data_IF_363891196559
#
_entry.id   IF_363891196559
#
_cell.length_a   1.000
_cell.length_b   1.000
_cell.length_c   1.000
_cell.angle_alpha   90.00
_cell.angle_beta   90.00
_cell.angle_gamma   90.00
#
_symmetry.space_group_name_H-M   'P 1'
#
loop_
_entity.id
_entity.type
_entity.pdbx_description
1 polymer ?
#
# COMPACT_ATOMS: atom_id res chain seq x y z
N UNK A 1 -6.56 42.00 4.43
CA UNK A 1 -7.52 41.23 3.51
C UNK A 1 -7.04 39.46 3.78
N UNK A 2 -7.40 38.54 4.36
CA UNK A 2 -6.76 36.78 4.62
C UNK A 2 -7.30 36.53 3.64
N UNK A 3 -7.18 35.79 2.81
CA UNK A 3 -7.69 35.19 1.21
C UNK A 3 -7.83 33.75 2.34
N UNK A 4 -9.20 33.21 2.69
CA UNK A 4 -9.34 32.03 3.10
C UNK A 4 -9.46 31.52 1.82
N UNK A 5 -8.33 30.61 1.50
CA UNK A 5 -7.97 29.74 0.48
C UNK A 5 -8.56 28.21 0.65
N UNK A 6 -10.01 27.86 0.06
CA UNK A 6 -10.64 26.67 0.29
C UNK A 6 -10.10 25.60 0.10
N UNK A 7 -10.26 24.56 0.57
CA UNK A 7 -9.31 23.47 0.83
C UNK A 7 -10.58 23.03 -0.22
N UNK A 8 -10.35 21.80 -0.99
CA UNK A 8 -10.84 20.44 -1.58
C UNK A 8 -10.79 19.29 -0.44
N UNK A 9 -12.24 18.52 0.11
CA UNK A 9 -12.61 17.36 0.52
C UNK A 9 -13.31 16.35 -0.02
N UNK A 10 -12.82 14.96 0.01
CA UNK A 10 -13.58 14.01 -0.46
C UNK A 10 -14.07 13.43 0.31
N UNK A 11 -15.17 12.94 0.20
CA UNK A 11 -16.01 12.29 1.07
C UNK A 11 -15.61 10.21 1.37
N UNK A 12 -15.38 9.67 2.42
CA UNK A 12 -14.46 8.16 2.37
C UNK A 12 -15.28 7.28 1.63
N UNK A 13 -16.87 7.96 1.73
CA UNK A 13 -17.69 6.76 1.16
C UNK A 13 -18.46 6.77 0.02
N UNK A 14 -19.21 8.30 -0.81
CA UNK A 14 -19.20 8.24 -1.87
C UNK A 14 -18.10 8.80 -2.99
N UNK A 15 -17.20 9.34 -2.26
CA UNK A 15 -16.19 10.16 -3.32
C UNK A 15 -16.37 11.36 -3.91
N UNK A 16 -18.04 11.94 -3.46
CA UNK A 16 -17.86 13.18 -4.25
C UNK A 16 -17.17 14.45 -3.06
N UNK A 17 -17.11 15.33 -3.58
CA UNK A 17 -15.84 16.39 -3.53
C UNK A 17 -16.39 17.77 -3.25
N UNK A 18 -15.86 18.34 -2.22
CA UNK A 18 -16.40 19.54 -1.97
C UNK A 18 -15.57 20.19 -1.42
N UNK A 19 -15.76 21.53 -1.96
CA UNK A 19 -14.30 22.94 -1.03
C UNK A 19 -14.99 23.45 0.37
N UNK A 20 -14.10 23.61 0.88
CA UNK A 20 -14.70 24.03 2.26
C UNK A 20 -13.64 25.37 2.77
N UNK A 21 -14.28 25.74 3.21
CA UNK A 21 -13.60 26.44 4.63
C UNK A 21 -12.95 26.02 5.54
N UNK A 22 -11.62 26.16 5.83
CA UNK A 22 -11.70 25.28 7.22
C UNK A 22 -10.71 26.29 8.20
N UNK A 23 -11.40 25.84 9.96
CA UNK A 23 -10.03 26.44 10.43
C UNK A 23 -8.96 26.19 10.90
N UNK A 24 -7.76 26.87 11.24
CA UNK A 24 -6.43 26.60 11.76
C UNK A 24 -6.32 25.02 11.91
N UNK A 25 -7.26 24.71 13.27
CA UNK A 25 -6.86 23.40 14.06
C UNK A 25 -7.52 21.85 12.81
N UNK A 26 -8.51 22.37 12.20
CA UNK A 26 -9.07 21.64 11.42
C UNK A 26 -8.12 21.23 10.47
N UNK A 27 -7.35 22.52 9.39
CA UNK A 27 -5.99 22.14 8.86
C UNK A 27 -5.17 21.40 9.04
N UNK A 28 -4.59 21.54 10.52
CA UNK A 28 -3.85 20.89 10.95
C UNK A 28 -4.04 19.50 10.95
N UNK A 29 -5.35 19.55 11.69
CA UNK A 29 -5.89 17.79 11.80
C UNK A 29 -5.79 17.18 10.19
N UNK A 30 -5.84 17.65 9.55
CA UNK A 30 -5.93 17.22 7.83
C UNK A 30 -4.20 16.84 7.32
N UNK A 31 -3.34 17.37 7.38
CA UNK A 31 -2.39 17.84 7.85
C UNK A 31 -1.56 16.44 7.67
N UNK A 32 -1.95 16.33 9.44
CA UNK A 32 -1.08 15.24 10.16
C UNK A 32 -2.28 13.94 10.12
N UNK A 33 -2.52 13.85 8.58
CA UNK A 33 -2.98 12.70 8.11
C UNK A 33 -4.41 12.44 9.23
N UNK A 34 -5.16 13.40 9.68
CA UNK A 34 -6.35 13.29 10.48
C UNK A 34 -7.21 13.55 9.18
N UNK A 35 -9.01 13.17 9.56
CA UNK A 35 -10.05 13.00 8.99
C UNK A 35 -10.96 13.85 9.91
N UNK A 36 -11.47 14.66 8.85
CA UNK A 36 -12.87 15.72 9.54
C UNK A 36 -14.16 14.88 9.40
N UNK A 37 -14.69 14.98 10.40
CA UNK A 37 -16.74 14.92 10.55
C UNK A 37 -17.37 15.71 10.68
N UNK A 38 -18.22 15.54 9.29
CA UNK A 38 -19.60 16.50 9.23
C UNK A 38 -20.45 15.17 8.40
N UNK A 39 -21.83 15.47 8.45
CA UNK A 39 -22.39 15.11 7.24
C UNK A 39 -22.35 15.00 5.75
N UNK A 40 -22.36 13.80 4.73
CA UNK A 40 -22.03 14.39 3.51
C UNK A 40 -23.24 14.60 2.86
N UNK A 41 -23.72 16.34 2.08
CA UNK A 41 -24.84 16.09 1.50
C UNK A 41 -25.01 15.06 0.19
N UNK A 42 -24.54 14.09 -0.09
CA UNK A 42 -24.80 13.48 -1.11
C UNK A 42 -25.12 12.25 -0.93
N UNK A 43 -24.48 11.91 0.62
CA UNK A 43 -24.85 9.90 0.88
C UNK A 43 -25.83 9.72 1.98
N UNK A 44 -26.11 11.58 3.16
CA UNK A 44 -26.50 11.80 3.94
C UNK A 44 -26.09 11.28 5.68
N UNK A 45 -24.61 10.39 4.98
CA UNK A 45 -24.18 9.20 6.22
C UNK A 45 -23.19 10.78 6.99
N UNK A 46 -23.14 10.17 8.43
CA UNK A 46 -22.25 11.20 9.22
C UNK A 46 -20.68 10.61 8.90
N UNK A 47 -20.17 10.99 8.06
CA UNK A 47 -18.75 10.60 7.25
C UNK A 47 -17.36 11.43 7.79
N UNK A 48 -16.40 10.60 7.56
CA UNK A 48 -14.93 11.01 7.81
C UNK A 48 -15.00 11.83 5.98
N UNK A 49 -13.88 13.02 6.29
CA UNK A 49 -13.56 13.84 5.01
C UNK A 49 -12.17 14.06 5.19
N UNK A 50 -11.28 13.51 3.73
CA UNK A 50 -10.11 13.39 3.80
C UNK A 50 -9.69 15.01 2.87
N UNK A 51 -8.33 15.54 2.80
CA UNK A 51 -7.84 16.56 1.96
C UNK A 51 -7.43 15.98 0.52
N UNK A 52 -7.96 16.68 -0.38
CA UNK A 52 -7.64 16.09 -1.34
C UNK A 52 -6.20 17.55 -1.85
N UNK A 53 -5.13 16.77 -1.91
CA UNK A 53 -4.12 17.58 -2.27
C UNK A 53 -3.63 18.40 -1.20
N UNK A 54 -2.38 18.98 -1.13
CA UNK A 54 -1.79 19.57 0.20
C UNK A 54 -2.58 20.73 0.89
N UNK A 55 -2.42 20.30 2.09
CA UNK A 55 -2.95 21.38 2.72
C UNK A 55 -2.45 22.83 3.52
N UNK A 56 -2.60 23.73 2.90
CA UNK A 56 -1.22 24.95 3.22
C UNK A 56 -1.75 25.49 4.23
N UNK A 57 -0.77 25.42 5.23
CA UNK A 57 -1.12 26.15 6.70
C UNK A 57 -0.71 27.22 6.43
N UNK A 58 -1.27 28.27 6.47
CA UNK A 58 -0.34 29.88 6.24
C UNK A 58 -0.26 30.43 7.47
N UNK A 59 1.23 30.17 7.62
CA UNK A 59 2.00 30.43 8.85
C UNK A 59 3.55 29.40 8.85
N UNK A 60 4.41 29.98 8.24
CA UNK A 60 5.77 29.15 7.83
C UNK A 60 6.34 27.79 8.02
N UNK A 61 5.12 26.61 7.84
CA UNK A 61 5.99 25.65 7.41
C UNK A 61 4.88 24.97 6.09
N UNK A 62 5.76 24.53 5.01
CA UNK A 62 4.91 23.86 3.55
C UNK A 62 5.17 22.69 4.63
N UNK A 63 4.33 21.69 5.27
CA UNK A 63 3.82 20.39 5.50
C UNK A 63 3.68 20.07 3.88
N UNK A 64 4.78 19.62 3.39
CA UNK A 64 4.53 18.54 2.63
C UNK A 64 4.21 17.22 3.47
N UNK A 65 2.93 16.97 2.75
CA UNK A 65 2.90 15.57 3.28
C UNK A 65 3.31 14.65 2.14
N UNK A 66 4.59 14.45 3.21
CA UNK A 66 5.47 13.19 2.20
C UNK A 66 4.71 12.20 2.58
N UNK A 67 4.41 12.06 1.48
CA UNK A 67 3.30 10.32 1.12
C UNK A 67 5.05 9.73 0.60
N UNK A 68 5.09 8.95 1.93
CA UNK A 68 6.17 8.32 2.55
C UNK A 68 5.86 6.89 0.80
N UNK A 69 7.02 7.23 -0.03
CA UNK A 69 6.19 6.44 -0.75
C UNK A 69 6.43 4.73 -0.26
N UNK A 70 5.79 4.05 -0.69
CA UNK A 70 5.60 2.74 -0.08
C UNK A 70 7.06 1.85 -0.15
N UNK A 71 7.31 1.66 0.63
CA UNK A 71 8.31 0.28 0.60
C UNK A 71 7.89 -1.09 0.25
N UNK A 72 8.32 -1.51 -0.96
CA UNK A 72 7.68 -3.06 -1.23
C UNK A 72 8.75 -3.95 -2.19
N UNK A 73 8.95 -5.16 -1.10
CA UNK A 73 9.62 -6.11 -1.75
C UNK A 73 9.18 -7.12 -1.96
N UNK A 74 9.86 -6.83 -3.58
CA UNK A 74 9.01 -7.52 -4.62
C UNK A 74 10.48 -9.16 -4.67
N UNK A 75 9.95 -10.24 -4.84
CA UNK A 75 10.73 -11.49 -4.47
C UNK A 75 9.99 -13.01 -5.86
N UNK A 76 11.04 -12.63 -6.62
CA UNK A 76 10.74 -13.54 -7.62
C UNK A 76 11.87 -14.10 -8.30
N UNK A 77 12.31 -15.63 -9.00
CA UNK A 77 13.44 -15.66 -9.65
C UNK A 77 13.28 -15.24 -11.12
N UNK A 78 12.24 -14.78 -11.59
CA UNK A 78 12.03 -14.35 -12.63
C UNK A 78 12.38 -13.16 -13.23
N UNK A 79 13.53 -13.37 -14.13
CA UNK A 79 13.94 -11.56 -13.95
C UNK A 79 12.57 -10.55 -15.32
N UNK A 80 12.09 -10.74 -15.67
CA UNK A 80 10.85 -10.53 -16.74
C UNK A 80 9.77 -10.08 -15.98
N UNK A 81 9.22 -11.09 -14.99
CA UNK A 81 8.11 -10.86 -13.92
C UNK A 81 8.82 -9.69 -12.64
N UNK A 82 9.89 -9.69 -12.52
CA UNK A 82 10.68 -8.31 -11.69
C UNK A 82 10.56 -6.99 -12.67
N UNK A 83 11.00 -6.70 -13.50
CA UNK A 83 11.33 -5.54 -14.67
C UNK A 83 9.59 -5.08 -14.23
N UNK A 84 8.92 -6.21 -14.65
CA UNK A 84 7.50 -5.98 -14.98
C UNK A 84 6.80 -5.23 -13.88
N UNK A 85 6.48 -6.29 -12.32
CA UNK A 85 6.48 -5.70 -11.06
C UNK A 85 6.95 -4.11 -10.44
N UNK A 86 8.15 -4.11 -10.84
CA UNK A 86 8.91 -2.81 -10.73
C UNK A 86 8.51 -1.54 -11.73
N UNK A 87 8.36 -1.86 -12.46
CA UNK A 87 8.26 -1.16 -13.38
C UNK A 87 6.18 -0.05 -12.83
N UNK A 88 5.49 -1.51 -12.83
CA UNK A 88 4.24 -0.52 -12.74
C UNK A 88 4.13 -0.59 -11.08
N UNK A 89 4.90 -0.87 -10.20
CA UNK A 89 5.12 -0.49 -8.63
C UNK A 89 5.88 1.16 -8.18
N UNK A 90 6.88 1.17 -9.22
CA UNK A 90 7.44 2.54 -9.07
C UNK A 90 6.53 3.96 -9.90
N UNK A 91 5.59 2.97 -11.30
CA UNK A 91 4.36 4.11 -11.39
C UNK A 91 3.78 4.52 -10.58
N UNK A 92 3.32 3.94 -9.62
CA UNK A 92 2.12 4.47 -8.20
C UNK A 92 3.62 4.78 -6.82
N UNK A 93 4.66 5.66 -7.37
CA UNK A 93 5.25 5.88 -6.52
C UNK A 93 5.90 5.25 -5.41
N UNK A 94 6.69 4.03 -5.42
CA UNK A 94 6.63 3.05 -4.67
C UNK A 94 7.91 2.62 -4.71
N UNK A 95 9.08 2.64 -3.23
CA UNK A 95 10.15 2.71 -3.45
C UNK A 95 10.06 0.94 -4.01
N UNK A 96 10.71 0.16 -4.57
CA UNK A 96 10.90 -0.70 -4.79
C UNK A 96 12.08 -1.72 -4.54
N UNK A 97 12.36 -2.37 -3.55
CA UNK A 97 13.34 -3.59 -3.91
C UNK A 97 13.32 -4.81 -4.32
N UNK A 98 14.14 -5.71 -4.43
CA UNK A 98 13.95 -7.17 -5.17
C UNK A 98 15.12 -8.10 -4.51
N UNK A 99 14.32 -8.86 -4.14
CA UNK A 99 15.20 -10.81 -4.14
C UNK A 99 15.16 -11.36 -4.75
N UNK A 100 15.74 -12.08 -5.42
CA UNK A 100 15.81 -13.64 -6.25
C UNK A 100 15.49 -14.36 -5.50
N UNK A 101 15.14 -14.60 -4.06
CA UNK A 101 15.26 -15.92 -3.79
C UNK A 101 14.68 -15.55 -2.11
N UNK A 102 13.86 -16.60 -1.50
CA UNK A 102 13.51 -16.22 0.29
C UNK A 102 14.44 -15.97 1.11
N UNK A 103 15.70 -16.69 0.81
CA UNK A 103 17.10 -16.48 1.59
C UNK A 103 17.51 -14.67 1.66
N UNK A 104 17.77 -14.39 0.24
CA UNK A 104 17.94 -12.74 0.18
C UNK A 104 16.51 -12.29 0.94
N UNK A 105 15.42 -12.22 0.23
CA UNK A 105 14.20 -11.93 0.94
C UNK A 105 14.33 -11.59 2.45
N UNK A 106 14.17 -12.23 3.15
CA UNK A 106 14.89 -12.93 4.54
C UNK A 106 15.57 -12.15 5.04
N UNK A 107 16.91 -12.10 4.70
CA UNK A 107 17.65 -10.73 4.60
C UNK A 107 17.35 -9.04 4.73
N UNK A 108 16.38 -9.09 3.36
CA UNK A 108 16.61 -7.68 3.46
C UNK A 108 14.80 -7.28 4.60
N UNK A 109 14.16 -8.54 5.10
CA UNK A 109 13.30 -8.11 6.21
C UNK A 109 13.93 -8.16 7.21
N UNK A 110 15.02 -8.59 7.60
CA UNK A 110 15.48 -8.25 8.74
C UNK A 110 16.60 -7.06 8.94
N UNK A 111 16.39 -6.42 7.97
CA UNK A 111 17.38 -5.45 7.78
C UNK A 111 16.23 -4.13 7.67
N UNK A 112 15.27 -4.43 6.90
CA UNK A 112 14.78 -2.97 6.49
C UNK A 112 12.74 -3.14 7.01
N UNK A 113 12.28 -2.07 7.14
CA UNK A 113 10.82 -2.36 7.48
C UNK A 113 10.33 -2.18 5.69
N UNK A 114 9.33 -3.22 5.41
CA UNK A 114 8.29 -2.96 4.01
C UNK A 114 6.79 -3.04 4.58
N UNK A 115 6.11 -2.23 3.38
CA UNK A 115 4.81 -2.01 3.55
C UNK A 115 4.42 -3.04 2.92
N UNK A 116 4.75 -3.88 2.09
CA UNK A 116 4.10 -4.72 1.43
C UNK A 116 5.56 -5.72 0.74
N UNK A 117 5.04 -7.26 0.75
CA UNK A 117 5.51 -8.09 0.34
C UNK A 117 5.01 -8.78 -1.32
N UNK A 118 5.19 -8.99 -2.36
CA UNK A 118 4.93 -9.32 -3.56
C UNK A 118 6.28 -10.14 -3.63
N UNK A 119 5.13 -11.59 -3.37
CA UNK A 119 6.10 -12.45 -3.57
C UNK A 119 5.80 -13.95 -4.51
N UNK A 120 6.82 -14.40 -5.46
CA UNK A 120 6.25 -15.80 -6.33
C UNK A 120 6.16 -17.25 -4.78
N UNK A 121 5.74 -18.33 -5.20
CA UNK A 121 5.77 -19.09 -4.55
C UNK A 121 6.42 -20.25 -5.18
N UNK A 122 6.96 -20.63 -6.01
CA UNK A 122 8.09 -21.11 -6.86
C UNK A 122 9.43 -20.36 -6.51
N UNK A 123 10.39 -20.54 -5.76
CA UNK A 123 11.84 -19.89 -5.88
C UNK A 123 12.58 -21.24 -5.94
N UNK A 124 14.07 -21.00 -6.48
CA UNK A 124 15.16 -21.57 -6.21
C UNK A 124 15.46 -21.44 -4.50
N UNK A 125 16.11 -22.33 -3.87
CA UNK A 125 16.81 -22.30 -2.07
C UNK A 125 15.83 -22.45 -1.61
N UNK A 126 14.79 -21.23 -1.16
CA UNK A 126 14.08 -21.22 -0.28
C UNK A 126 12.17 -20.85 -1.07
N UNK A 127 11.71 -21.30 -0.99
CA UNK A 127 10.23 -21.49 -1.50
C UNK A 127 9.42 -20.07 -0.92
N UNK A 128 8.53 -19.85 -1.44
CA UNK A 128 7.61 -18.66 -0.68
C UNK A 128 6.75 -18.90 0.21
N UNK A 129 6.74 -20.33 0.77
CA UNK A 129 6.13 -20.76 1.88
C UNK A 129 6.42 -20.98 3.10
N UNK A 130 8.12 -21.64 2.85
CA UNK A 130 8.84 -21.38 3.96
C UNK A 130 9.41 -19.81 4.36
N UNK A 131 9.67 -19.28 3.50
CA UNK A 131 9.64 -17.60 3.62
C UNK A 131 8.22 -17.07 4.27
N UNK A 132 7.51 -17.63 4.04
CA UNK A 132 5.90 -17.20 4.93
C UNK A 132 6.48 -17.61 6.32
N UNK A 133 6.49 -18.68 6.76
CA UNK A 133 6.45 -19.46 8.21
C UNK A 133 7.68 -18.66 8.70
N UNK A 134 9.07 -18.11 8.15
CA UNK A 134 10.12 -17.21 8.45
C UNK A 134 9.35 -15.91 9.08
N UNK A 135 8.38 -15.76 8.19
CA UNK A 135 8.18 -14.06 8.26
C UNK A 135 7.25 -14.30 9.39
N UNK A 136 6.14 -15.50 9.52
CA UNK A 136 5.46 -15.42 10.75
C UNK A 136 5.97 -15.78 12.21
N UNK A 137 7.01 -16.57 12.16
CA UNK A 137 7.92 -16.74 13.31
C UNK A 137 8.57 -15.02 13.66
N UNK A 138 9.61 -14.72 12.76
CA UNK A 138 9.98 -13.25 13.91
C UNK A 138 8.96 -11.90 13.35
N UNK A 139 7.81 -12.23 13.04
CA UNK A 139 6.74 -11.11 13.18
C UNK A 139 7.02 -9.81 12.05
N UNK A 140 7.40 -10.21 10.99
CA UNK A 140 8.46 -9.41 9.98
C UNK A 140 7.13 -8.33 9.10
N UNK A 141 6.08 -9.25 9.15
CA UNK A 141 4.73 -8.83 8.51
C UNK A 141 3.44 -9.59 8.52
N UNK A 142 2.23 -8.61 8.70
CA UNK A 142 0.98 -9.23 9.10
C UNK A 142 1.02 -9.90 7.91
N UNK A 143 0.00 -11.22 7.31
CA UNK A 143 -0.48 -11.90 6.37
C UNK A 143 -1.17 -10.89 4.93
N UNK A 144 -1.71 -9.91 5.72
CA UNK A 144 -2.24 -8.60 5.12
C UNK A 144 -1.40 -7.77 4.21
N UNK A 145 -0.43 -7.88 4.71
CA UNK A 145 0.69 -6.98 3.42
C UNK A 145 2.00 -8.17 3.05
N UNK A 146 1.19 -9.42 2.74
CA UNK A 146 1.19 -10.42 1.93
C UNK A 146 1.10 -10.66 0.17
N UNK A 147 1.35 -10.13 -1.08
CA UNK A 147 0.89 -10.90 -1.22
C UNK A 147 1.27 -11.72 -2.75
N UNK A 148 0.79 -12.98 -2.50
CA UNK A 148 1.59 -14.10 -3.50
C UNK A 148 1.24 -13.52 -4.92
N UNK A 149 2.28 -13.93 -5.80
CA UNK A 149 2.31 -14.28 -6.88
C UNK A 149 1.74 -15.89 -7.65
N UNK A 150 1.53 -16.45 -8.29
CA UNK A 150 1.78 -18.26 -8.48
C UNK A 150 1.58 -18.25 -10.06
N UNK A 151 2.03 -19.01 -10.69
CA UNK A 151 1.73 -19.84 -11.82
C UNK A 151 0.89 -21.34 -11.27
N UNK A 152 1.37 -21.85 -9.95
CA UNK A 152 0.77 -23.10 -9.48
C UNK A 152 -0.64 -23.45 -9.05
N UNK A 153 -1.32 -24.54 -9.53
CA UNK A 153 -2.69 -25.06 -9.20
C UNK A 153 -2.70 -25.43 -8.26
N UNK A 154 -2.54 -26.63 -7.96
CA UNK A 154 -1.82 -27.93 -7.17
C UNK A 154 -2.69 -27.37 -6.19
N UNK A 155 -3.62 -28.27 -5.52
CA UNK A 155 -4.57 -28.55 -4.07
C UNK A 155 -3.50 -28.08 -3.23
N UNK A 156 -2.48 -28.50 -3.12
CA UNK A 156 -1.38 -28.06 -1.82
C UNK A 156 -1.48 -26.68 -1.24
N UNK A 157 -0.80 -26.27 -3.03
CA UNK A 157 -0.80 -24.45 -2.91
C UNK A 157 -1.99 -23.88 -2.92
N UNK A 158 -3.15 -24.29 -3.21
CA UNK A 158 -4.64 -23.59 -3.52
C UNK A 158 -4.12 -23.58 -1.70
N UNK A 159 -4.36 -24.59 -1.35
CA UNK A 159 -4.81 -24.59 0.52
C UNK A 159 -4.11 -23.99 1.05
N UNK A 160 -2.69 -24.22 1.18
CA UNK A 160 -1.59 -22.80 1.72
C UNK A 160 -1.97 -21.37 1.74
N UNK A 161 -2.80 -21.35 0.45
CA UNK A 161 -3.05 -19.54 0.05
C UNK A 161 -4.25 -19.21 0.90
N UNK A 162 -5.45 -20.30 0.49
CA UNK A 162 -6.44 -19.94 1.44
C UNK A 162 -6.58 -20.14 2.64
N UNK A 163 -5.58 -20.65 3.29
CA UNK A 163 -5.41 -20.63 5.10
C UNK A 163 -4.29 -19.63 5.38
N UNK A 164 -4.07 -19.10 4.38
CA UNK A 164 -2.33 -18.62 4.85
C UNK A 164 -2.64 -16.50 5.65
N UNK A 165 -4.43 -16.41 5.21
CA UNK A 165 -4.84 -15.24 5.26
C UNK A 165 -4.24 -13.93 4.61
N UNK A 166 -3.07 -14.42 3.53
CA UNK A 166 -2.48 -13.51 2.80
C UNK A 166 -3.05 -13.50 1.59
N UNK A 167 -3.06 -12.75 0.71
CA UNK A 167 -3.40 -12.31 -0.85
C UNK A 167 -2.99 -12.92 -1.58
N UNK A 168 -3.47 -13.27 -2.84
CA UNK A 168 -2.69 -13.83 -4.06
C UNK A 168 -3.18 -13.84 -5.02
N UNK A 169 -2.72 -13.74 -6.06
CA UNK A 169 -2.96 -13.39 -7.84
C UNK A 169 -2.42 -15.04 -8.68
N UNK A 170 -3.19 -15.87 -9.67
CA UNK A 170 -2.14 -16.34 -10.54
C UNK A 170 -1.56 -15.39 -11.64
N UNK A 171 -0.43 -16.31 -12.04
CA UNK A 171 -0.11 -15.94 -13.26
C UNK A 171 -0.16 -16.13 -14.52
N UNK A 172 -0.96 -15.64 -15.68
CA UNK A 172 0.13 -14.60 -16.09
C UNK A 172 -1.11 -12.99 -15.51
N UNK A 173 0.33 -12.23 -15.30
CA UNK A 173 -0.57 -11.10 -14.56
C UNK A 173 -1.76 -10.42 -15.04
N UNK A 174 -3.03 -10.27 -15.26
CA UNK A 174 -3.83 -8.97 -15.81
C UNK A 174 -3.56 -8.08 -15.07
N UNK A 175 -3.01 -6.81 -15.70
CA UNK A 175 -2.81 -5.75 -14.73
C UNK A 175 -3.49 -4.98 -13.97
N UNK A 176 -4.61 -5.06 -14.76
CA UNK A 176 -6.10 -4.56 -14.22
C UNK A 176 -6.48 -4.69 -12.59
N UNK A 177 -6.14 -6.17 -12.38
CA UNK A 177 -6.19 -6.99 -11.03
C UNK A 177 -5.33 -5.88 -9.59
N UNK A 178 -4.13 -5.39 -10.20
CA UNK A 178 -3.35 -4.61 -9.34
C UNK A 178 -3.96 -3.29 -9.01
N UNK A 179 -5.26 -2.17 -9.65
CA UNK A 179 -5.34 -1.22 -9.37
C UNK A 179 -6.14 -1.01 -8.00
#
# INVERSE_FOLDING_TARGET
MLESREILLRCTVCRSEKKVNLTLAQKRQLAEGGRLQFPCSYCASPQHWEGVGPVEITGQQKVHRVVQSKAILVVDDDDLTIKLLRKVLEAWDAKVQVALNGKEALAKLAAESFDLLVCDIRMPEMTGQELFRHIQDNAYLSPQRILFLTGEKSAAVKQFLDTSGCYYLYKPLQFLALR
#
